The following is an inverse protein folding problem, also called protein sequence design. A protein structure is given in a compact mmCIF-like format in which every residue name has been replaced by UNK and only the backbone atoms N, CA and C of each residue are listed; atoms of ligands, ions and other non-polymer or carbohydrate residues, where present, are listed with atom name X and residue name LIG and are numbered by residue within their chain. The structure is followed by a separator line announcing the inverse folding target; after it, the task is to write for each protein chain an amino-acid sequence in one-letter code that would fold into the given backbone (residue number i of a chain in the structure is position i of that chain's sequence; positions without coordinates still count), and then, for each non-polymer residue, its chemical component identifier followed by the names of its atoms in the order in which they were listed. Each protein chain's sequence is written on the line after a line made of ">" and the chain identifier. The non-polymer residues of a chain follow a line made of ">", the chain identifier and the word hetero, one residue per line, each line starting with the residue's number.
data_IF_706598347871
#
_entry.id   IF_706598347871
#
_cell.length_a   1.000
_cell.length_b   1.000
_cell.length_c   1.000
_cell.angle_alpha   90.00
_cell.angle_beta   90.00
_cell.angle_gamma   90.00
#
_symmetry.space_group_name_H-M   'P 1'
#
loop_
_entity.id
_entity.type
_entity.pdbx_description
1 polymer ?
#
# COMPACT_ATOMS: atom_id res chain seq x y z
N UNK A 1 15.15 6.18 9.04
CA UNK A 1 13.57 6.28 8.63
C UNK A 1 12.67 5.15 9.51
N UNK A 2 11.22 6.36 10.17
CA UNK A 2 10.97 5.36 11.92
C UNK A 2 10.07 4.73 10.98
N UNK A 3 9.32 3.58 11.54
CA UNK A 3 8.41 3.23 11.32
C UNK A 3 7.54 3.25 10.97
N UNK A 4 6.84 4.43 11.36
CA UNK A 4 5.83 5.04 11.06
C UNK A 4 5.73 6.15 9.45
N UNK A 5 7.01 6.32 9.42
CA UNK A 5 7.38 6.89 7.99
C UNK A 5 7.19 5.65 6.79
N UNK A 6 7.62 4.53 7.08
CA UNK A 6 7.99 3.51 6.64
C UNK A 6 6.24 2.90 5.78
N UNK A 7 5.55 2.90 7.38
CA UNK A 7 4.04 2.43 6.77
C UNK A 7 3.65 3.81 5.77
N UNK A 8 4.10 4.81 5.90
CA UNK A 8 3.26 5.99 5.22
C UNK A 8 3.17 5.86 3.63
N UNK A 9 5.10 5.38 3.41
CA UNK A 9 5.57 5.06 2.10
C UNK A 9 4.89 4.24 1.13
N UNK A 10 4.72 2.94 2.10
CA UNK A 10 3.82 1.62 1.53
C UNK A 10 2.42 2.61 1.26
N UNK A 11 1.71 2.90 2.86
CA UNK A 11 -0.02 3.56 1.72
C UNK A 11 0.27 4.41 0.74
N UNK A 12 1.47 5.41 0.36
CA UNK A 12 1.15 6.40 -0.53
C UNK A 12 1.84 5.64 -1.56
N UNK A 13 2.73 4.60 -1.62
CA UNK A 13 2.97 3.52 -2.75
C UNK A 13 1.39 3.02 -3.30
N UNK A 14 0.79 2.37 -2.59
CA UNK A 14 -0.62 1.46 -3.08
C UNK A 14 -1.53 2.70 -3.34
N UNK A 15 -1.69 3.96 -3.15
CA UNK A 15 -2.61 4.90 -3.25
C UNK A 15 -2.08 5.76 -4.61
N UNK A 16 -1.10 5.72 -4.86
CA UNK A 16 -0.27 6.06 -6.20
C UNK A 16 -0.23 5.29 -6.96
N UNK A 17 -0.80 4.25 -6.78
CA UNK A 17 -0.84 2.65 -7.87
C UNK A 17 0.55 2.39 -8.31
N UNK A 18 1.72 3.09 -7.71
CA UNK A 18 3.47 2.63 -8.07
C UNK A 18 3.79 0.79 -7.55
N UNK A 19 3.43 0.38 -8.21
CA UNK A 19 2.99 -1.56 -8.30
C UNK A 19 4.89 -1.47 -8.07
N UNK A 20 6.07 -1.33 -8.55
CA UNK A 20 7.48 -1.38 -8.46
C UNK A 20 7.61 -1.26 -6.81
N UNK A 21 7.11 -0.05 -6.93
CA UNK A 21 7.83 0.40 -5.67
C UNK A 21 7.08 -0.15 -4.31
N UNK A 22 5.77 -0.38 -4.18
CA UNK A 22 5.14 -1.25 -3.24
C UNK A 22 5.79 -2.54 -3.31
N UNK A 23 5.99 -3.72 -4.09
CA UNK A 23 7.41 -5.10 -4.06
C UNK A 23 8.42 -4.62 -3.63
N UNK A 24 9.19 -3.70 -4.31
CA UNK A 24 10.28 -3.03 -3.11
C UNK A 24 10.50 -2.98 -1.97
N UNK A 25 9.57 -2.29 -1.11
CA UNK A 25 8.95 -2.09 -0.14
C UNK A 25 9.01 -3.40 0.92
N UNK A 26 7.64 -3.58 0.41
CA UNK A 26 7.68 -5.16 0.62
C UNK A 26 9.09 -6.04 1.02
N UNK A 27 9.94 -6.34 0.21
CA UNK A 27 10.71 -7.11 0.01
C UNK A 27 11.84 -6.24 1.15
N UNK A 28 11.92 -5.07 0.94
CA UNK A 28 12.91 -4.52 2.37
C UNK A 28 12.19 -4.57 3.60
N UNK A 29 10.93 -4.72 3.86
CA UNK A 29 10.78 -4.87 4.95
C UNK A 29 10.83 -6.40 5.54
N UNK A 30 10.85 -7.65 4.63
CA UNK A 30 11.24 -8.85 4.93
C UNK A 30 12.81 -8.85 5.07
N UNK A 31 13.44 -8.26 4.42
CA UNK A 31 15.14 -7.79 4.15
C UNK A 31 15.58 -7.68 5.53
N UNK A 32 14.39 -6.37 6.13
CA UNK A 32 15.12 -5.66 7.41
C UNK A 32 14.62 -6.56 8.61
N UNK A 33 13.74 -7.86 8.45
CA UNK A 33 13.08 -8.50 9.52
C UNK A 33 12.56 -7.52 10.58
N UNK A 34 11.11 -6.91 9.93
CA UNK A 34 10.22 -6.25 10.29
C UNK A 34 9.44 -7.08 10.73
N UNK A 35 8.19 -6.22 11.35
CA UNK A 35 7.14 -6.93 11.94
C UNK A 35 5.67 -7.52 10.40
N UNK A 36 6.27 -8.13 9.80
CA UNK A 36 5.04 -8.13 8.85
C UNK A 36 3.76 -7.77 8.68
N UNK A 37 3.41 -8.37 10.28
CA UNK A 37 2.13 -8.14 10.13
C UNK A 37 1.56 -6.31 10.38
N UNK A 38 2.72 -5.71 11.30
CA UNK A 38 2.60 -3.98 11.72
C UNK A 38 2.07 -3.72 9.87
N UNK A 39 3.53 -4.37 9.01
CA UNK A 39 4.01 -3.96 7.75
C UNK A 39 1.96 -3.96 6.99
N UNK A 40 1.96 -4.93 6.88
CA UNK A 40 0.79 -5.03 6.57
C UNK A 40 -0.57 -4.57 7.02
N UNK A 41 -1.00 -4.18 7.92
CA UNK A 41 -2.26 -3.72 8.71
C UNK A 41 -1.80 -1.85 8.59
N UNK A 42 -0.84 -1.51 9.27
CA UNK A 42 -0.51 -0.34 8.56
C UNK A 42 0.09 0.51 7.52
N UNK A 43 0.51 -0.23 6.97
CA UNK A 43 1.24 0.11 5.43
C UNK A 43 0.40 -0.04 4.74
N UNK A 44 0.20 -1.41 4.37
CA UNK A 44 -0.70 -1.82 2.79
C UNK A 44 -2.03 -1.97 3.23
N UNK A 45 -2.47 -2.55 3.95
CA UNK A 45 -3.62 -2.43 4.34
C UNK A 45 -4.62 -0.81 4.93
N UNK A 46 -3.67 0.06 5.14
CA UNK A 46 -3.97 1.52 5.11
C UNK A 46 -4.22 2.38 3.39
N UNK A 47 -3.02 1.91 2.88
CA UNK A 47 -3.22 2.11 1.30
C UNK A 47 -4.65 1.81 0.46
N UNK A 48 -5.13 0.52 0.55
CA UNK A 48 -6.35 -0.07 0.13
C UNK A 48 -7.64 0.53 0.52
N UNK A 49 -7.33 0.86 2.30
CA UNK A 49 -8.90 1.89 2.86
C UNK A 49 -8.67 2.91 2.18
N UNK A 50 -7.98 4.07 1.72
CA UNK A 50 -7.87 4.97 1.31
C UNK A 50 -7.83 4.78 -0.34
N UNK A 51 -7.47 3.85 -1.04
CA UNK A 51 -8.39 3.44 -2.41
C UNK A 51 -9.65 3.61 -2.56
N UNK A 52 -10.49 2.82 -1.56
CA UNK A 52 -11.63 2.81 -1.00
C UNK A 52 -12.51 3.74 -0.67
N UNK A 53 -11.65 4.91 0.07
CA UNK A 53 -12.21 6.54 0.37
C UNK A 53 -12.43 6.66 -0.84
N UNK A 54 -11.41 6.78 -2.21
CA UNK A 54 -11.14 7.80 -3.23
C UNK A 54 -12.25 6.87 -4.18
N UNK A 55 -12.67 5.93 -3.75
CA UNK A 55 -13.42 5.15 -4.92
C UNK A 55 -15.24 5.47 -4.73
N UNK A 56 -15.16 5.75 -3.16
CA UNK A 56 -17.09 6.29 -2.57
C UNK A 56 -17.01 7.54 -3.03
N UNK A 57 -15.64 8.28 -2.96
CA UNK A 57 -15.56 10.33 -3.48
C UNK A 57 -15.83 10.46 -4.74
N UNK A 58 -16.12 9.13 -5.46
CA UNK A 58 -15.97 8.94 -7.34
C UNK A 58 -14.62 9.85 -7.42
N UNK A 59 -13.46 9.95 -6.84
CA UNK A 59 -12.13 10.53 -7.46
C UNK A 59 -11.19 9.00 -8.16
N UNK A 60 -11.59 7.88 -7.86
CA UNK A 60 -10.83 6.39 -8.57
C UNK A 60 -12.30 6.50 -9.41
N UNK A 61 -11.71 5.31 -9.96
CA UNK A 61 -12.72 4.64 -10.95
C UNK A 61 -12.68 3.12 -10.84
N UNK A 62 -13.27 2.28 -11.57
CA UNK A 62 -12.94 0.88 -11.20
C UNK A 62 -11.67 0.49 -11.54
N UNK A 63 -11.44 0.83 -12.69
CA UNK A 63 -9.64 0.58 -13.14
C UNK A 63 -8.69 0.71 -12.19
N UNK A 64 -8.65 1.85 -11.47
CA UNK A 64 -7.99 2.17 -10.08
C UNK A 64 -8.18 1.18 -8.99
N UNK A 65 -9.38 1.41 -8.48
CA UNK A 65 -9.80 0.31 -7.52
C UNK A 65 -9.08 -1.32 -7.85
N UNK A 66 -9.11 -1.41 -9.15
CA UNK A 66 -9.07 -2.99 -9.32
C UNK A 66 -7.19 -3.45 -9.48
N UNK A 67 -6.92 -2.19 -10.08
CA UNK A 67 -5.30 -2.33 -9.95
C UNK A 67 -4.58 -1.55 -8.54
N UNK A 68 -5.80 -1.34 -7.75
CA UNK A 68 -4.66 -1.06 -6.10
C UNK A 68 -5.08 -2.31 -5.87
N UNK A 69 -6.21 -3.16 -5.80
CA UNK A 69 -6.67 -4.79 -5.88
C UNK A 69 -5.02 -5.90 -6.27
N UNK A 70 -4.86 -5.56 -7.47
CA UNK A 70 -3.98 -6.35 -8.24
C UNK A 70 -2.34 -5.98 -7.42
N UNK A 71 -1.90 -4.73 -7.03
CA UNK A 71 -0.99 -4.48 -6.11
C UNK A 71 -0.72 -5.12 -5.13
N UNK A 72 -2.17 -5.32 -4.30
CA UNK A 72 -1.90 -6.03 -2.68
C UNK A 72 -1.86 -7.43 -3.18
N UNK A 73 -2.26 -7.94 -3.80
CA UNK A 73 -1.74 -9.54 -4.60
C UNK A 73 -0.52 -10.01 -4.87
N UNK A 74 -0.08 -8.89 -5.51
CA UNK A 74 1.79 -9.56 -5.87
C UNK A 74 2.33 -9.51 -4.25
#
# INVERSE_FOLDING_TARGET
>A
MTQEQFFKEISDAIVNLEKEKAIELAHKAVNENMNLLEVIEKGFGDGIRRIGDLWEEGEFFLPELMLGGTIMQE
#
